data_IF_767707558680
#
_entry.id   IF_767707558680
#
_cell.length_a   1.000
_cell.length_b   1.000
_cell.length_c   1.000
_cell.angle_alpha   90.00
_cell.angle_beta   90.00
_cell.angle_gamma   90.00
#
_symmetry.space_group_name_H-M   'P 1'
#
loop_
_entity.id
_entity.type
_entity.pdbx_description
1 polymer ?
#
# COMPACT_ATOMS: atom_id res chain seq x y z
N UNK A 1 -50.33 -14.57 2.30
CA UNK A 1 -49.63 -13.93 3.08
C UNK A 1 -47.69 -14.52 3.33
N UNK A 2 -47.91 -16.12 3.28
CA UNK A 2 -46.76 -17.00 3.63
C UNK A 2 -45.99 -16.86 2.31
N UNK A 3 -46.72 -16.69 0.91
CA UNK A 3 -45.59 -16.59 0.07
C UNK A 3 -44.71 -15.44 0.00
N UNK A 4 -45.26 -14.38 0.26
CA UNK A 4 -44.82 -13.29 -0.11
C UNK A 4 -43.86 -12.78 0.91
N UNK A 5 -43.81 -13.50 2.21
CA UNK A 5 -42.66 -13.57 3.15
C UNK A 5 -41.93 -14.57 2.71
N UNK A 6 -41.88 -15.32 2.01
CA UNK A 6 -40.89 -16.31 1.54
C UNK A 6 -40.13 -15.81 0.23
N UNK A 7 -40.75 -14.81 -0.67
CA UNK A 7 -40.11 -14.01 -1.39
C UNK A 7 -39.59 -13.01 -0.96
N UNK A 8 -39.88 -12.27 -0.18
CA UNK A 8 -39.13 -11.11 0.88
C UNK A 8 -37.76 -12.05 1.34
N UNK A 9 -38.07 -12.76 2.31
CA UNK A 9 -36.73 -13.60 2.82
C UNK A 9 -35.66 -14.07 1.62
N UNK A 10 -35.90 -14.83 0.64
CA UNK A 10 -35.47 -14.95 -0.30
C UNK A 10 -34.73 -13.47 -0.89
N UNK A 11 -35.04 -12.95 -1.02
CA UNK A 11 -34.31 -11.55 -1.42
C UNK A 11 -33.55 -10.76 -1.19
N UNK A 12 -33.51 -10.95 0.20
CA UNK A 12 -33.30 -10.20 1.44
C UNK A 12 -31.74 -11.54 1.76
N UNK A 13 -31.76 -12.97 1.64
CA UNK A 13 -30.48 -13.30 1.34
C UNK A 13 -29.96 -13.34 0.08
N UNK A 14 -30.31 -12.99 -0.77
CA UNK A 14 -29.72 -12.90 -2.15
C UNK A 14 -29.11 -11.42 -2.64
N UNK A 15 -29.85 -10.55 -1.54
CA UNK A 15 -29.08 -9.33 -1.44
C UNK A 15 -27.82 -9.25 -0.23
N UNK A 16 -28.06 -10.17 1.02
CA UNK A 16 -26.64 -10.41 1.42
C UNK A 16 -25.55 -11.52 0.99
N UNK A 17 -26.14 -11.94 -0.09
CA UNK A 17 -24.89 -12.46 -0.48
C UNK A 17 -24.57 -11.65 -2.10
N UNK A 18 -24.78 -10.82 -2.13
CA UNK A 18 -24.57 -9.70 -3.05
C UNK A 18 -23.73 -8.78 -2.37
N UNK A 19 -24.05 -8.67 -0.88
CA UNK A 19 -22.90 -7.98 -0.32
C UNK A 19 -21.62 -8.72 0.04
N UNK A 20 -21.81 -10.04 -0.08
CA UNK A 20 -20.47 -10.79 -0.17
C UNK A 20 -20.28 -11.44 -1.97
N UNK A 21 -20.25 -9.74 -3.14
CA UNK A 21 -18.82 -10.64 -3.83
C UNK A 21 -18.26 -10.90 -3.44
N UNK A 22 -17.48 -12.21 -2.89
CA UNK A 22 -16.04 -12.72 -3.04
C UNK A 22 -15.52 -12.29 -3.69
N UNK A 23 -14.75 -11.04 -3.35
CA UNK A 23 -13.63 -10.59 -4.04
C UNK A 23 -12.76 -11.42 -5.26
N UNK A 24 -12.93 -11.04 -6.30
CA UNK A 24 -11.99 -12.50 -7.52
C UNK A 24 -10.46 -12.68 -6.86
N UNK A 25 -10.54 -13.41 -5.34
CA UNK A 25 -9.27 -13.61 -4.80
C UNK A 25 -8.64 -14.23 -5.70
N UNK A 26 -7.31 -13.91 -6.45
CA UNK A 26 -6.45 -14.93 -6.83
C UNK A 26 -6.57 -16.33 -6.29
N UNK A 27 -6.55 -17.61 -7.06
CA UNK A 27 -6.52 -18.73 -6.45
C UNK A 27 -4.86 -18.55 -6.78
N UNK A 28 -4.28 -19.71 -5.87
CA UNK A 28 -2.78 -20.37 -5.88
C UNK A 28 -2.52 -20.48 -7.41
N UNK A 29 -3.18 -21.06 -7.97
CA UNK A 29 -2.79 -21.74 -9.58
C UNK A 29 -3.08 -20.14 -10.52
N UNK A 30 -3.94 -19.64 -10.14
CA UNK A 30 -4.36 -18.33 -11.13
C UNK A 30 -2.85 -17.61 -10.94
N UNK A 31 -2.08 -17.35 -9.70
CA UNK A 31 -0.69 -16.55 -9.35
C UNK A 31 -0.25 -17.31 -9.96
N UNK A 32 0.49 -19.17 -10.01
CA UNK A 32 1.48 -19.46 -10.49
C UNK A 32 1.32 -19.03 -12.49
N UNK A 33 0.00 -19.16 -12.99
CA UNK A 33 -0.11 -19.43 -13.76
C UNK A 33 0.57 -17.68 -14.75
N UNK A 34 -0.09 -16.84 -14.18
CA UNK A 34 0.64 -15.66 -14.25
C UNK A 34 2.14 -15.34 -14.38
N UNK A 35 2.86 -16.27 -13.25
CA UNK A 35 4.32 -16.27 -13.12
C UNK A 35 4.54 -17.25 -14.60
N UNK A 36 3.91 -18.08 -15.18
CA UNK A 36 4.16 -18.99 -16.03
C UNK A 36 4.43 -18.35 -17.09
N UNK A 37 3.36 -16.82 -17.47
CA UNK A 37 3.28 -16.29 -18.58
C UNK A 37 3.71 -15.22 -18.73
N UNK A 38 4.00 -14.42 -17.65
CA UNK A 38 4.73 -12.98 -17.43
C UNK A 38 5.95 -12.92 -16.69
N UNK A 39 6.57 -12.01 -16.97
CA UNK A 39 7.62 -11.38 -15.96
C UNK A 39 7.15 -11.28 -14.77
N UNK A 40 8.41 -11.44 -13.66
CA UNK A 40 7.43 -11.00 -12.29
C UNK A 40 7.18 -10.27 -11.78
N UNK A 41 7.52 -8.92 -12.26
CA UNK A 41 7.36 -7.32 -11.87
C UNK A 41 6.12 -7.19 -12.54
N UNK A 42 5.53 -7.92 -13.70
CA UNK A 42 4.26 -7.91 -14.36
C UNK A 42 2.70 -8.22 -13.51
N UNK A 43 3.70 -9.20 -13.15
CA UNK A 43 2.77 -10.15 -12.28
C UNK A 43 2.62 -9.27 -10.82
N UNK A 44 3.54 -8.92 -10.28
CA UNK A 44 3.42 -8.61 -9.03
C UNK A 44 2.40 -6.72 -9.38
N UNK A 45 2.59 -6.44 -10.17
CA UNK A 45 1.58 -5.33 -10.58
C UNK A 45 0.22 -5.82 -10.94
N UNK A 46 -0.09 -6.81 -11.63
CA UNK A 46 -1.64 -7.45 -12.09
C UNK A 46 -2.00 -7.80 -10.67
N UNK A 47 -1.59 -8.47 -9.39
CA UNK A 47 -2.01 -8.66 -8.54
C UNK A 47 -2.04 -7.54 -7.57
N UNK A 48 -1.57 -6.70 -7.12
CA UNK A 48 -1.24 -5.02 -6.80
C UNK A 48 -2.69 -4.71 -7.33
N UNK A 49 -2.84 -4.44 -8.49
CA UNK A 49 -4.69 -3.96 -9.26
C UNK A 49 -5.65 -5.38 -9.26
N UNK A 50 -5.65 -6.21 -8.48
CA UNK A 50 -6.97 -6.72 -8.34
C UNK A 50 -6.90 -6.71 -6.72
N UNK A 51 -7.62 -7.34 -6.21
CA UNK A 51 -8.02 -7.58 -4.66
C UNK A 51 -6.94 -8.52 -3.73
N UNK A 52 -5.75 -7.80 -3.77
CA UNK A 52 -4.67 -8.48 -3.19
C UNK A 52 -4.83 -8.71 -1.75
N UNK A 53 -5.19 -7.85 -1.27
CA UNK A 53 -5.80 -7.35 0.29
C UNK A 53 -6.87 -8.84 0.91
N UNK A 54 -7.11 -9.83 -0.03
CA UNK A 54 -8.13 -10.46 0.61
C UNK A 54 -7.05 -12.19 -0.09
N UNK A 55 -5.68 -11.77 -0.31
CA UNK A 55 -4.49 -13.11 -0.88
C UNK A 55 -4.63 -13.97 0.50
N UNK A 56 -4.73 -15.30 0.42
CA UNK A 56 -4.02 -16.05 2.07
C UNK A 56 -2.67 -15.84 1.53
N UNK A 57 -1.80 -14.82 3.09
CA UNK A 57 -0.25 -14.80 2.71
C UNK A 57 0.27 -15.76 3.74
N UNK A 58 -0.46 -16.21 4.61
CA UNK A 58 0.31 -17.51 5.11
C UNK A 58 0.21 -18.76 4.04
N UNK A 59 -0.09 -19.57 3.55
CA UNK A 59 -0.41 -20.08 2.44
C UNK A 59 0.65 -19.77 1.49
N UNK A 60 0.62 -18.62 0.75
CA UNK A 60 1.50 -17.87 -0.49
C UNK A 60 2.80 -18.14 0.35
N UNK A 61 2.92 -17.83 2.10
CA UNK A 61 4.32 -18.13 2.64
C UNK A 61 5.29 -19.76 2.38
N UNK A 62 4.24 -20.56 2.90
CA UNK A 62 4.65 -22.23 2.82
C UNK A 62 4.67 -22.60 1.02
N UNK A 63 4.56 -21.86 0.43
CA UNK A 63 4.39 -22.09 -0.97
C UNK A 63 5.71 -21.94 -1.85
N UNK A 64 6.55 -23.40 -1.75
CA UNK A 64 7.84 -23.53 -2.00
C UNK A 64 8.37 -22.79 -3.51
N UNK A 65 6.96 -22.95 -4.62
CA UNK A 65 7.54 -22.62 -5.94
C UNK A 65 6.68 -21.25 -5.89
N UNK A 66 5.82 -20.56 -5.73
CA UNK A 66 5.44 -19.14 -5.40
C UNK A 66 6.54 -18.43 -5.14
N UNK A 67 6.98 -18.98 -4.29
CA UNK A 67 8.19 -18.36 -3.37
C UNK A 67 9.53 -17.65 -4.34
N UNK A 68 9.97 -18.90 -5.44
CA UNK A 68 11.08 -18.98 -6.10
C UNK A 68 10.87 -17.69 -6.96
N UNK A 69 9.23 -17.22 -7.24
CA UNK A 69 9.08 -16.54 -8.40
C UNK A 69 8.83 -14.93 -7.67
N UNK A 70 8.49 -14.85 -6.04
CA UNK A 70 8.15 -13.45 -5.39
C UNK A 70 9.33 -12.61 -5.29
N UNK A 71 10.47 -13.79 -5.03
CA UNK A 71 11.81 -13.23 -4.81
C UNK A 71 12.30 -12.64 -5.77
N UNK A 72 12.09 -13.23 -7.03
CA UNK A 72 12.52 -12.06 -8.63
C UNK A 72 12.28 -11.18 -8.22
N UNK A 73 10.73 -10.63 -7.93
CA UNK A 73 10.53 -9.45 -7.76
C UNK A 73 11.68 -8.67 -6.90
N UNK A 74 12.60 -9.02 -6.18
CA UNK A 74 13.70 -8.19 -4.90
C UNK A 74 14.31 -7.64 -5.95
N UNK A 75 14.76 -8.22 -7.40
CA UNK A 75 15.99 -7.71 -8.24
C UNK A 75 16.14 -6.58 -8.38
N UNK A 76 16.77 -5.65 -8.01
CA UNK A 76 16.88 -4.17 -8.04
C UNK A 76 16.96 -4.06 -9.76
N UNK A 77 18.01 -4.96 -10.63
CA UNK A 77 18.75 -4.64 -11.82
C UNK A 77 17.91 -4.86 -12.45
N UNK A 78 16.94 -5.89 -12.42
CA UNK A 78 15.64 -6.04 -13.32
C UNK A 78 14.77 -4.94 -12.85
N UNK A 79 13.92 -4.45 -11.84
CA UNK A 79 13.49 -3.57 -11.61
C UNK A 79 13.95 -1.98 -12.37
N UNK A 80 15.05 -1.88 -12.44
CA UNK A 80 15.70 -0.74 -13.19
C UNK A 80 15.86 -0.92 -14.53
N UNK A 81 16.17 -1.88 -15.28
CA UNK A 81 15.59 -2.36 -16.20
C UNK A 81 14.29 -2.37 -16.73
N UNK A 82 13.11 -2.88 -16.07
CA UNK A 82 11.66 -2.68 -16.63
C UNK A 82 11.56 -1.28 -16.68
N UNK A 83 12.13 -0.31 -15.38
CA UNK A 83 11.54 0.87 -15.68
C UNK A 83 12.23 1.81 -16.31
N UNK A 84 13.32 1.69 -16.78
CA UNK A 84 13.80 2.22 -18.51
C UNK A 84 13.05 1.74 -19.60
N UNK A 85 12.64 0.13 -19.91
CA UNK A 85 11.87 0.42 -20.65
C UNK A 85 10.74 0.62 -21.10
N UNK A 86 9.99 0.96 -19.98
CA UNK A 86 8.47 1.53 -19.53
C UNK A 86 8.88 2.96 -20.74
N UNK A 87 9.96 3.61 -19.80
CA UNK A 87 9.98 5.04 -20.31
C UNK A 87 10.33 5.12 -21.67
N UNK A 88 11.19 4.04 -22.32
CA UNK A 88 11.31 4.22 -23.44
C UNK A 88 10.41 4.30 -24.31
N UNK A 89 9.19 2.96 -24.04
CA UNK A 89 8.46 2.60 -24.75
C UNK A 89 7.19 3.98 -24.88
N UNK A 90 6.81 4.80 -23.51
CA UNK A 90 6.06 6.20 -23.39
C UNK A 90 7.27 7.36 -24.37
N UNK A 91 8.25 7.04 -24.52
CA UNK A 91 9.07 8.19 -25.07
C UNK A 91 8.63 7.34 -27.10
N UNK A 92 8.48 6.69 -27.39
CA UNK A 92 8.02 5.94 -28.47
C UNK A 92 7.24 5.94 -29.02
N UNK A 93 6.15 6.15 -27.82
CA UNK A 93 5.04 6.61 -28.15
C UNK A 93 4.79 8.12 -28.61
N UNK A 94 5.65 8.97 -27.27
CA UNK A 94 5.84 10.55 -27.68
C UNK A 94 6.31 11.11 -28.95
N UNK A 95 6.94 10.75 -29.46
CA UNK A 95 8.39 10.90 -30.78
C UNK A 95 7.39 10.19 -32.06
N UNK A 96 6.14 9.34 -31.82
CA UNK A 96 5.12 9.24 -32.80
C UNK A 96 4.68 10.42 -33.66
N UNK A 97 4.31 11.57 -32.93
CA UNK A 97 4.02 12.93 -33.02
C UNK A 97 5.21 13.58 -33.82
N UNK A 98 5.17 13.86 -35.42
CA UNK A 98 5.51 15.07 -36.19
C UNK A 98 6.42 15.73 -35.45
N UNK A 99 5.67 16.41 -35.13
CA UNK A 99 6.52 17.76 -34.67
C UNK A 99 7.40 17.70 -33.29
N UNK A 100 7.04 16.71 -32.17
CA UNK A 100 7.78 16.12 -31.19
C UNK A 100 9.41 15.37 -31.86
N UNK A 101 8.83 15.06 -33.21
CA UNK A 101 10.14 14.19 -33.66
C UNK A 101 11.26 14.86 -34.38
N UNK A 102 10.72 16.16 -34.78
CA UNK A 102 11.61 16.69 -35.08
C UNK A 102 12.53 17.62 -34.29
N UNK A 103 11.84 18.22 -33.15
CA UNK A 103 11.88 18.99 -31.88
C UNK A 103 13.29 17.70 -31.34
N UNK A 104 12.86 16.87 -31.69
CA UNK A 104 13.83 15.43 -31.02
C UNK A 104 14.94 15.54 -31.81
N UNK A 105 14.72 15.29 -33.02
CA UNK A 105 16.14 15.32 -34.35
C UNK A 105 17.04 16.63 -33.72
N UNK A 106 16.09 17.84 -33.61
CA UNK A 106 16.90 18.79 -33.57
C UNK A 106 18.16 19.59 -33.02
N UNK A 107 17.54 18.64 -31.15
CA UNK A 107 17.98 18.67 -30.36
C UNK A 107 19.48 18.03 -30.36
N UNK A 108 19.16 16.45 -30.58
CA UNK A 108 19.86 15.41 -31.21
C UNK A 108 21.43 15.99 -32.01
N UNK A 109 21.20 16.32 -32.72
CA UNK A 109 21.67 17.45 -34.12
C UNK A 109 22.37 18.26 -33.22
N UNK A 110 21.81 19.37 -32.44
CA UNK A 110 22.28 19.97 -31.83
C UNK A 110 23.60 19.54 -30.79
N UNK A 111 23.11 18.71 -29.78
CA UNK A 111 24.45 18.15 -28.98
C UNK A 111 25.60 17.32 -29.47
N UNK A 112 25.26 17.20 -30.35
CA UNK A 112 26.69 16.56 -31.93
C UNK A 112 27.10 17.82 -32.42
N UNK A 113 26.90 18.93 -31.95
CA UNK A 113 27.78 20.05 -33.42
C UNK A 113 27.22 20.07 -34.73
N UNK A 114 26.00 18.99 -35.19
CA UNK A 114 25.85 19.11 -36.49
C UNK A 114 24.64 19.71 -37.03
N UNK A 115 25.04 20.98 -36.49
CA UNK A 115 23.74 22.42 -36.91
C UNK A 115 23.24 22.53 -38.38
N UNK A 116 24.56 22.88 -39.00
CA UNK A 116 24.66 22.82 -40.44
C UNK A 116 23.64 21.68 -41.18
N UNK A 117 22.86 20.27 -39.95
CA UNK A 117 22.21 19.52 -40.82
C UNK A 117 20.96 19.85 -40.76
N UNK A 118 20.42 20.40 -40.02
CA UNK A 118 19.17 20.38 -39.26
C UNK A 118 17.87 20.89 -40.12
N UNK A 119 17.88 21.41 -40.94
CA UNK A 119 17.02 21.79 -42.36
C UNK A 119 17.05 21.27 -43.34
N UNK A 120 18.08 20.41 -43.53
CA UNK A 120 18.12 19.29 -44.58
C UNK A 120 17.26 17.95 -44.80
N UNK A 121 17.40 17.80 -42.75
CA UNK A 121 17.10 16.17 -42.17
C UNK A 121 15.23 16.69 -42.14
N UNK A 122 15.36 17.59 -40.85
CA UNK A 122 13.84 18.35 -40.91
C UNK A 122 12.90 18.44 -41.81
N UNK A 123 13.54 18.81 -43.41
CA UNK A 123 12.29 18.35 -44.81
C UNK A 123 12.23 17.36 -45.16
N UNK A 124 12.97 16.51 -44.87
CA UNK A 124 13.37 15.28 -45.74
C UNK A 124 12.22 13.78 -44.86
N UNK A 125 10.77 12.96 -45.03
CA UNK A 125 10.45 12.21 -44.52
C UNK A 125 11.47 11.05 -44.04
N UNK A 126 12.20 10.96 -45.35
CA UNK A 126 13.07 9.36 -45.41
C UNK A 126 13.88 9.61 -44.41
N UNK A 127 14.48 11.06 -43.99
CA UNK A 127 15.72 10.99 -43.09
C UNK A 127 15.23 11.01 -41.78
N UNK A 128 13.81 12.23 -41.54
CA UNK A 128 13.20 11.70 -40.05
C UNK A 128 13.00 10.26 -39.56
N UNK A 129 12.90 9.22 -40.61
CA UNK A 129 12.29 7.60 -39.54
C UNK A 129 14.09 7.36 -39.67
N UNK A 130 15.02 7.89 -40.59
CA UNK A 130 16.18 6.89 -40.21
C UNK A 130 16.96 7.68 -39.10
N UNK A 131 16.61 8.85 -38.12
CA UNK A 131 17.22 9.94 -37.48
C UNK A 131 16.10 8.76 -36.25
N UNK A 132 14.58 8.90 -36.15
CA UNK A 132 14.04 8.43 -35.04
C UNK A 132 14.59 7.29 -34.04
N UNK A 133 15.23 6.35 -34.95
CA UNK A 133 15.91 5.15 -34.16
C UNK A 133 17.06 5.57 -33.62
N UNK A 134 17.85 6.82 -34.34
CA UNK A 134 18.94 7.39 -33.46
C UNK A 134 18.60 7.78 -32.32
N UNK A 135 17.50 8.68 -32.44
CA UNK A 135 17.17 9.57 -30.98
C UNK A 135 16.55 8.82 -29.93
N UNK A 136 15.93 7.61 -30.24
CA UNK A 136 15.43 6.71 -29.35
C UNK A 136 16.64 5.78 -28.86
N UNK A 137 17.84 5.48 -29.61
CA UNK A 137 18.75 4.60 -28.68
C UNK A 137 19.87 5.97 -28.16
N UNK A 138 20.24 6.80 -28.36
CA UNK A 138 20.57 8.01 -27.87
C UNK A 138 19.81 8.04 -26.27
N UNK A 139 18.27 7.95 -26.42
CA UNK A 139 17.45 8.13 -25.20
C UNK A 139 17.90 7.22 -24.23
N UNK A 140 18.19 5.98 -24.86
CA UNK A 140 17.88 4.91 -23.81
C UNK A 140 19.42 4.82 -23.59
N UNK A 141 20.66 5.11 -24.13
CA UNK A 141 22.23 5.16 -23.20
C UNK A 141 21.62 6.36 -22.59
N UNK A 142 21.09 7.70 -22.77
CA UNK A 142 21.08 8.17 -21.75
C UNK A 142 20.32 7.90 -20.60
N UNK A 143 19.46 7.90 -20.50
CA UNK A 143 18.88 7.03 -19.14
C UNK A 143 19.56 5.79 -18.46
N UNK A 144 20.23 5.13 -19.20
CA UNK A 144 21.14 4.25 -18.29
C UNK A 144 22.28 4.75 -17.81
N UNK A 145 22.66 5.80 -18.29
CA UNK A 145 23.69 6.53 -18.31
C UNK A 145 23.38 7.40 -17.05
N UNK A 146 22.70 8.33 -16.76
CA UNK A 146 22.63 9.29 -16.07
C UNK A 146 22.19 8.61 -14.65
N UNK A 147 21.48 7.73 -14.54
CA UNK A 147 20.77 6.96 -13.96
C UNK A 147 21.34 5.65 -12.80
N UNK A 148 21.65 5.68 -11.53
CA UNK A 148 21.93 4.70 -10.86
C UNK A 148 20.92 3.54 -10.75
N UNK A 149 21.30 2.19 -11.15
CA UNK A 149 20.40 1.58 -10.59
C UNK A 149 20.20 1.26 -8.96
N UNK A 150 21.32 1.36 -8.27
CA UNK A 150 21.39 1.21 -6.62
C UNK A 150 20.37 2.13 -6.11
N UNK A 151 19.28 3.01 -6.78
CA UNK A 151 18.44 4.00 -6.13
C UNK A 151 17.30 3.20 -6.40
N UNK A 152 17.03 2.55 -7.62
CA UNK A 152 15.95 1.96 -8.06
C UNK A 152 15.58 0.63 -6.85
N UNK A 153 14.98 0.63 -6.12
CA UNK A 153 13.99 -0.05 -5.32
C UNK A 153 12.77 -0.56 -5.80
N UNK A 154 12.54 -2.20 -6.03
CA UNK A 154 11.15 -2.70 -6.45
C UNK A 154 10.25 -1.98 -5.51
N UNK A 155 8.87 -1.62 -5.97
CA UNK A 155 7.56 -1.79 -5.01
C UNK A 155 7.71 -2.82 -4.05
N UNK A 156 7.56 -2.00 -2.51
CA UNK A 156 7.64 -3.05 -1.42
C UNK A 156 6.26 -3.72 -1.19
N UNK A 157 5.00 -3.10 -1.68
CA UNK A 157 3.97 -3.26 -0.82
C UNK A 157 3.46 -5.18 -1.16
N UNK A 158 3.29 -5.56 -1.88
CA UNK A 158 3.21 -6.72 -2.07
C UNK A 158 3.94 -7.64 -1.22
N UNK A 159 5.37 -7.45 -1.34
CA UNK A 159 6.47 -8.21 -0.82
C UNK A 159 6.12 -8.10 0.89
N UNK A 160 6.25 -7.21 1.73
CA UNK A 160 5.88 -7.17 2.82
C UNK A 160 4.67 -7.72 2.98
N UNK A 161 4.03 -7.79 2.55
CA UNK A 161 2.72 -8.89 2.85
C UNK A 161 3.25 -10.65 3.00
N UNK A 162 4.03 -10.84 1.89
CA UNK A 162 4.49 -11.96 1.96
C UNK A 162 5.34 -12.86 3.27
N UNK A 163 6.10 -11.74 3.75
CA UNK A 163 7.02 -12.01 5.44
C UNK A 163 7.95 -12.65 5.05
N UNK A 164 8.16 -13.47 3.92
CA UNK A 164 9.80 -13.85 3.62
C UNK A 164 11.13 -13.01 4.09
N UNK A 165 11.66 -13.76 5.04
CA UNK A 165 12.85 -13.39 5.64
C UNK A 165 13.64 -12.71 4.86
N UNK A 166 14.28 -12.50 3.80
CA UNK A 166 14.96 -12.92 2.22
C UNK A 166 14.29 -11.30 1.47
N UNK A 167 13.30 -11.21 1.82
CA UNK A 167 12.28 -10.06 1.62
C UNK A 167 12.68 -8.97 3.12
N UNK A 168 12.79 -9.46 4.14
CA UNK A 168 13.30 -8.40 5.08
C UNK A 168 14.33 -8.15 4.91
N UNK A 169 15.28 -9.16 4.24
CA UNK A 169 17.15 -8.75 4.14
C UNK A 169 17.33 -7.92 3.59
N UNK A 170 16.80 -8.40 2.15
CA UNK A 170 16.64 -6.96 1.31
C UNK A 170 16.49 -5.36 1.29
N UNK A 171 15.36 -5.30 2.38
CA UNK A 171 14.49 -3.80 2.75
C UNK A 171 15.25 -3.72 3.64
N UNK A 172 16.33 -4.64 4.68
CA UNK A 172 16.97 -4.00 5.44
C UNK A 172 18.71 -3.12 4.92
N UNK A 173 18.78 -4.28 3.89
CA UNK A 173 20.21 -3.43 3.29
C UNK A 173 19.95 -2.24 2.96
N UNK A 174 18.83 -2.23 1.83
CA UNK A 174 18.28 -1.12 0.94
C UNK A 174 18.02 0.28 1.93
N UNK A 175 17.54 0.14 3.37
CA UNK A 175 17.44 0.98 4.29
C UNK A 175 18.89 1.93 4.60
N UNK A 176 19.72 1.09 4.75
CA UNK A 176 21.37 1.43 4.75
C UNK A 176 21.75 2.19 3.55
N UNK A 177 21.18 1.45 2.38
CA UNK A 177 21.90 2.38 1.04
C UNK A 177 21.12 3.86 0.95
N UNK A 178 19.92 4.16 0.82
CA UNK A 178 19.25 5.03 0.97
C UNK A 178 18.41 5.71 1.76
N UNK A 179 19.09 6.70 2.67
CA UNK A 179 18.70 7.16 3.55
C UNK A 179 17.05 8.00 3.10
N UNK A 180 16.97 8.33 2.22
CA UNK A 180 16.00 9.16 2.10
C UNK A 180 14.67 8.96 1.78
N UNK A 181 14.49 7.55 1.28
CA UNK A 181 13.49 6.35 0.95
C UNK A 181 13.07 6.13 2.54
N UNK A 182 13.27 6.55 3.47
CA UNK A 182 12.83 5.65 5.18
C UNK A 182 12.39 4.32 4.76
N UNK A 183 12.50 3.25 5.17
CA UNK A 183 11.67 1.92 4.44
C UNK A 183 11.37 1.63 5.90
N UNK A 184 10.92 2.81 6.76
CA UNK A 184 10.93 2.64 8.65
C UNK A 184 9.34 1.76 8.63
N UNK A 185 8.71 2.13 7.52
CA UNK A 185 7.01 1.49 7.51
C UNK A 185 7.29 -0.27 7.13
N UNK A 186 8.13 -0.42 6.56
CA UNK A 186 8.48 -2.01 5.73
C UNK A 186 9.04 -2.59 6.72
N UNK A 187 10.14 -1.88 7.75
CA UNK A 187 10.94 -2.43 8.44
C UNK A 187 9.63 -2.94 9.94
N UNK A 188 8.93 -1.96 10.14
CA UNK A 188 7.98 -2.28 10.95
C UNK A 188 7.27 -2.93 11.09
N UNK A 189 6.42 -3.10 9.79
CA UNK A 189 5.43 -4.31 9.30
C UNK A 189 6.72 -5.83 8.92
N UNK A 190 7.48 -5.65 9.78
CA UNK A 190 8.29 -7.20 9.90
C UNK A 190 8.38 -6.93 11.25
N UNK A 191 7.97 -6.02 12.57
CA UNK A 191 8.23 -5.87 13.83
C UNK A 191 9.87 -5.97 13.46
N UNK A 192 10.62 -5.14 13.15
CA UNK A 192 12.32 -4.78 13.18
C UNK A 192 12.29 -4.47 14.32
N UNK A 193 13.61 -4.80 15.45
CA UNK A 193 13.61 -3.68 16.65
C UNK A 193 14.14 -2.59 16.49
N UNK A 194 14.51 -1.83 15.04
CA UNK A 194 14.95 -0.84 15.49
C UNK A 194 13.95 0.02 15.24
N UNK A 195 13.28 -0.01 14.31
CA UNK A 195 11.78 0.38 14.28
C UNK A 195 10.53 0.20 14.65
N UNK A 196 10.56 -0.61 15.49
CA UNK A 196 10.08 -1.19 17.06
C UNK A 196 9.93 0.04 17.76
N UNK A 197 11.46 0.50 17.97
CA UNK A 197 11.99 1.14 19.20
C UNK A 197 11.91 2.33 18.57
N UNK A 198 11.85 3.17 17.42
CA UNK A 198 11.74 4.25 16.38
C UNK A 198 10.21 4.67 16.93
N UNK A 199 9.22 3.98 16.23
CA UNK A 199 7.79 4.33 16.67
C UNK A 199 7.24 4.16 18.43
N UNK A 200 7.86 3.36 19.05
CA UNK A 200 7.77 3.49 20.65
C UNK A 200 7.95 4.86 20.98
N UNK A 201 9.26 5.37 20.70
CA UNK A 201 9.65 7.30 20.89
C UNK A 201 8.97 7.55 20.39
N UNK A 202 8.34 7.57 19.31
CA UNK A 202 7.30 8.71 18.38
C UNK A 202 6.12 8.65 19.57
N UNK A 203 5.51 7.40 19.50
CA UNK A 203 4.54 7.33 20.26
C UNK A 203 4.63 7.73 21.99
N UNK A 204 5.55 7.66 22.36
CA UNK A 204 5.81 7.96 24.05
C UNK A 204 5.91 9.29 23.91
N UNK A 205 6.36 10.42 23.02
CA UNK A 205 6.67 11.47 22.71
C UNK A 205 5.09 12.12 22.50
N UNK A 206 4.56 11.35 21.52
CA UNK A 206 2.92 12.20 21.24
C UNK A 206 2.13 12.00 22.47
N UNK A 207 2.50 10.94 23.35
CA UNK A 207 1.88 11.10 24.73
C UNK A 207 2.18 12.16 25.58
N UNK A 208 3.31 12.11 25.80
CA UNK A 208 3.69 13.62 26.33
C UNK A 208 3.18 14.28 26.18
N UNK A 209 3.12 14.92 25.04
CA UNK A 209 2.94 16.07 24.91
C UNK A 209 1.35 16.06 24.48
N UNK A 210 0.73 15.05 25.24
CA UNK A 210 -0.80 15.11 25.14
C UNK A 210 -1.28 15.50 23.21
N UNK A 211 -0.71 14.78 22.44
CA UNK A 211 -1.00 15.27 20.84
C UNK A 211 0.11 16.15 20.15
N UNK A 212 0.48 16.97 20.76
CA UNK A 212 1.08 18.14 20.17
C UNK A 212 2.46 17.94 19.64
N UNK A 213 3.44 16.70 19.95
CA UNK A 213 4.85 16.40 19.60
C UNK A 213 5.13 16.18 17.79
N UNK A 214 3.84 15.28 17.37
CA UNK A 214 4.68 14.82 16.13
C UNK A 214 3.52 15.25 15.02
N UNK A 215 3.09 14.63 14.10
CA UNK A 215 2.30 14.66 12.63
C UNK A 215 1.31 13.18 12.73
N UNK A 216 0.10 13.86 13.37
CA UNK A 216 -1.11 12.75 13.13
C UNK A 216 -0.89 11.71 12.61
N UNK A 217 -0.66 11.54 11.03
CA UNK A 217 -0.31 10.83 10.05
C UNK A 217 0.63 9.45 10.31
N UNK A 218 1.99 10.40 10.73
CA UNK A 218 3.07 9.73 11.06
C UNK A 218 2.72 8.71 12.07
N UNK A 219 1.97 8.59 13.46
CA UNK A 219 1.06 7.85 14.43
C UNK A 219 0.36 6.87 13.68
N UNK A 220 -0.87 7.22 13.05
CA UNK A 220 -1.70 6.60 12.93
C UNK A 220 -1.53 5.82 11.54
N UNK A 221 -0.25 5.73 10.20
CA UNK A 221 -0.32 5.42 9.84
C UNK A 221 -0.18 3.73 9.54
N UNK A 222 0.83 3.71 11.01
CA UNK A 222 1.16 2.44 11.20
C UNK A 222 0.12 1.48 11.85
N UNK A 223 -0.92 2.09 12.51
CA UNK A 223 -1.89 0.87 13.12
C UNK A 223 -2.59 0.81 12.02
N UNK A 224 -2.91 1.62 11.08
CA UNK A 224 -4.12 1.86 9.70
C UNK A 224 -3.36 1.09 9.21
N UNK A 225 -2.15 0.75 8.30
CA UNK A 225 -1.73 0.25 7.37
C UNK A 225 -1.42 -0.66 7.63
N UNK A 226 -0.46 -0.97 8.45
CA UNK A 226 0.60 -1.87 9.07
C UNK A 226 0.03 -3.23 10.04
N UNK A 227 -0.54 -2.87 10.90
CA UNK A 227 -1.55 -3.30 12.04
C UNK A 227 -0.82 -4.62 12.35
N UNK A 228 -0.12 -4.73 13.03
CA UNK A 228 0.48 -5.85 13.60
C UNK A 228 0.39 -5.68 14.90
N UNK A 229 0.36 -6.82 15.58
CA UNK A 229 0.55 -6.86 17.21
C UNK A 229 1.32 -5.48 18.07
N UNK A 230 2.12 -5.38 17.51
CA UNK A 230 2.96 -4.20 18.49
C UNK A 230 2.74 -2.81 18.04
N UNK A 231 1.72 -2.69 16.85
CA UNK A 231 0.86 -1.50 16.67
C UNK A 231 -0.43 -1.67 17.09
N UNK A 232 -0.79 -2.64 17.61
CA UNK A 232 -2.02 -2.41 18.11
C UNK A 232 -1.85 -2.10 19.56
N UNK A 233 -1.00 -2.93 20.18
CA UNK A 233 -0.55 -2.61 21.66
C UNK A 233 -0.01 -1.33 21.58
N UNK A 234 0.49 -0.49 20.73
CA UNK A 234 0.69 1.41 20.86
C UNK A 234 -0.71 2.14 21.34
N UNK A 235 -1.53 1.36 20.12
CA UNK A 235 -3.17 1.77 19.69
C UNK A 235 -3.48 2.24 20.94
N UNK A 236 -3.84 1.07 21.88
CA UNK A 236 -4.70 1.21 23.60
C UNK A 236 -4.01 2.33 23.87
N UNK A 237 -2.38 2.76 23.57
CA UNK A 237 -1.99 3.46 24.86
C UNK A 237 -2.68 5.29 24.40
N UNK A 238 -2.70 4.91 23.21
CA UNK A 238 -2.76 6.60 22.47
C UNK A 238 -4.09 7.00 22.29
N UNK A 239 -5.24 5.51 22.83
CA UNK A 239 -6.74 5.97 23.51
C UNK A 239 -6.85 6.54 24.09
N UNK A 240 -5.40 7.12 25.25
CA UNK A 240 -6.03 8.47 26.35
C UNK A 240 -6.38 9.56 25.47
N UNK A 241 -5.13 9.78 24.11
CA UNK A 241 -5.34 11.05 24.19
C UNK A 241 -6.86 12.07 23.34
N UNK A 242 -6.87 13.02 24.64
CA UNK A 242 -8.14 13.92 23.87
C UNK A 242 -7.73 15.24 23.15
N UNK A 243 -6.61 14.76 22.18
CA UNK A 243 -6.42 16.43 21.38
C UNK A 243 -7.49 16.66 20.06
N UNK A 244 -8.06 17.74 20.10
CA UNK A 244 -8.90 17.86 18.68
C UNK A 244 -7.97 18.06 17.68
N UNK A 245 -8.33 17.08 16.47
CA UNK A 245 -7.64 17.11 15.69
C UNK A 245 -8.50 17.33 14.43
N UNK A 246 -7.91 18.32 12.84
CA UNK A 246 -8.75 18.59 12.22
C UNK A 246 -8.72 16.63 11.24
N UNK A 247 -9.63 15.90 10.96
CA UNK A 247 -10.04 14.78 10.30
C UNK A 247 -9.09 15.27 8.87
N UNK A 248 -8.16 14.17 8.35
CA UNK A 248 -7.61 14.67 6.90
C UNK A 248 -9.13 14.42 6.10
N UNK A 249 -9.39 15.50 5.55
CA UNK A 249 -10.87 15.82 4.93
C UNK A 249 -11.19 14.52 4.01
N UNK A 250 -12.64 13.78 5.01
CA UNK A 250 -13.62 13.44 4.35
C UNK A 250 -14.44 13.85 3.51
N UNK A 251 -14.08 14.17 2.39
CA UNK A 251 -14.24 14.37 1.28
C UNK A 251 -15.59 14.05 0.72
N UNK A 252 -17.35 15.14 1.30
CA UNK A 252 -18.77 14.10 1.82
C UNK A 252 -18.75 14.73 0.31
N UNK A 253 -19.29 13.70 -0.52
CA UNK A 253 -19.59 14.00 -1.94
C UNK A 253 -21.18 14.23 -1.50
N UNK A 254 -21.30 15.84 -2.34
CA UNK A 254 -23.26 15.65 -2.23
C UNK A 254 -23.16 16.26 -3.69
N UNK A 255 -24.38 16.27 -4.31
CA UNK A 255 -24.84 16.68 -5.59
C UNK A 255 -24.21 17.68 -5.83
N UNK A 256 -23.42 18.61 -5.52
CA UNK A 256 -22.86 19.88 -6.17
C UNK A 256 -21.90 20.05 -5.62
N UNK A 257 -20.91 18.89 -5.01
CA UNK A 257 -19.37 19.24 -4.74
C UNK A 257 -19.14 18.88 -3.56
N UNK A 258 -17.94 18.63 -3.43
CA UNK A 258 -17.08 17.95 -1.85
C UNK A 258 -16.82 19.22 -0.74
N UNK A 259 -18.03 18.67 -0.06
CA UNK A 259 -18.14 19.46 1.65
C UNK A 259 -16.98 18.78 2.36
N UNK A 260 -16.00 19.80 2.69
CA UNK A 260 -15.24 19.19 4.32
C UNK A 260 -15.97 19.40 5.08
N UNK A 261 -16.82 18.55 6.08
CA UNK A 261 -17.00 18.85 7.14
C UNK A 261 -15.86 19.29 8.13
N UNK A 262 -16.02 20.62 8.38
CA UNK A 262 -14.53 21.28 9.87
C UNK A 262 -14.96 21.03 10.64
N UNK A 263 -15.45 19.56 10.99
CA UNK A 263 -15.97 18.94 12.35
C UNK A 263 -14.54 18.30 13.06
N UNK A 264 -13.81 19.11 13.63
CA UNK A 264 -12.97 18.91 14.80
C UNK A 264 -13.31 17.76 15.65
N UNK A 265 -12.46 16.04 15.22
CA UNK A 265 -12.61 15.47 16.28
C UNK A 265 -11.70 14.80 17.18
N UNK A 266 -11.84 14.16 17.93
CA UNK A 266 -10.76 14.08 19.25
C UNK A 266 -10.43 13.17 19.01
N UNK A 267 -9.02 13.10 18.55
CA UNK A 267 -7.90 11.69 18.37
C UNK A 267 -8.04 10.84 18.94
N UNK A 268 -8.79 10.10 20.12
CA UNK A 268 -8.77 8.92 20.99
C UNK A 268 -10.46 8.77 20.12
N UNK A 269 -11.50 9.34 19.40
CA UNK A 269 -12.62 9.12 19.09
C UNK A 269 -12.34 8.55 17.47
N UNK A 270 -11.18 9.20 16.98
CA UNK A 270 -10.58 8.93 15.57
C UNK A 270 -9.77 7.50 15.26
N UNK A 271 -9.27 7.15 16.31
CA UNK A 271 -8.43 6.29 16.57
C UNK A 271 -9.16 4.72 16.79
N UNK A 272 -10.51 5.30 18.24
CA UNK A 272 -11.75 4.16 17.98
C UNK A 272 -12.06 3.20 17.03
N UNK A 273 -12.64 4.78 16.15
CA UNK A 273 -12.85 3.96 14.34
C UNK A 273 -12.16 3.68 13.82
N UNK A 274 -10.76 3.80 13.48
CA UNK A 274 -9.97 2.63 12.69
C UNK A 274 -9.77 1.54 13.30
N UNK A 275 -9.87 1.22 15.03
CA UNK A 275 -9.90 0.12 15.33
C UNK A 275 -10.75 -0.85 15.42
N UNK A 276 -12.43 -0.09 15.24
CA UNK A 276 -13.29 -0.68 15.16
C UNK A 276 -13.50 -1.55 14.07
N UNK A 277 -13.13 -0.88 12.89
CA UNK A 277 -12.67 -1.37 11.35
C UNK A 277 -12.07 -2.35 11.16
N UNK A 278 -10.92 -2.22 11.60
CA UNK A 278 -9.99 -3.66 12.05
C UNK A 278 -10.30 -4.72 12.82
N UNK A 279 -10.85 -4.57 13.72
CA UNK A 279 -11.59 -5.67 14.33
C UNK A 279 -13.00 -6.01 14.12
N UNK A 280 -14.16 -5.28 13.05
CA UNK A 280 -15.12 -5.85 12.37
C UNK A 280 -14.17 -6.82 10.95
N UNK A 281 -13.24 -6.08 10.45
CA UNK A 281 -12.44 -7.05 9.32
C UNK A 281 -11.71 -7.96 9.52
N UNK A 282 -11.23 -7.92 10.47
CA UNK A 282 -10.37 -9.40 11.33
C UNK A 282 -11.51 -10.00 12.09
N UNK A 283 -12.56 -9.69 11.45
CA UNK A 283 -13.49 -10.95 12.49
C UNK A 283 -13.44 -11.28 14.11
N UNK A 284 -12.71 -10.08 14.99
CA UNK A 284 -12.62 -10.20 16.00
C UNK A 284 -14.02 -11.40 16.97
N UNK A 285 -13.87 -12.12 17.60
CA UNK A 285 -15.34 -12.46 18.48
C UNK A 285 -15.56 -11.61 19.09
N UNK A 286 -16.73 -10.44 18.91
CA UNK A 286 -17.40 -10.26 20.36
C UNK A 286 -18.19 -10.41 20.65
N UNK A 287 -19.27 -9.85 21.76
CA UNK A 287 -20.46 -10.17 22.24
C UNK A 287 -21.17 -9.43 21.02
N UNK A 288 -22.92 -10.00 20.79
CA UNK A 288 -23.46 -9.80 19.93
C UNK A 288 -24.15 -8.28 19.88
N UNK A 289 -24.20 -8.07 20.61
CA UNK A 289 -25.18 -6.25 21.18
C UNK A 289 -24.06 -5.26 20.39
N UNK A 290 -22.91 -5.66 21.42
CA UNK A 290 -21.87 -4.54 21.18
C UNK A 290 -21.30 -4.74 19.32
N UNK A 291 -21.20 -5.77 18.70
CA UNK A 291 -21.08 -6.08 17.38
C UNK A 291 -21.75 -5.60 16.37
N UNK A 292 -23.69 -5.17 16.78
CA UNK A 292 -24.69 -4.78 16.43
C UNK A 292 -24.07 -3.72 15.75
N UNK A 293 -24.23 -3.15 17.17
CA UNK A 293 -24.26 -1.58 17.16
C UNK A 293 -23.11 -0.82 16.81
N UNK A 294 -21.75 -1.64 16.93
CA UNK A 294 -20.20 -0.95 16.39
C UNK A 294 -20.51 -0.93 14.76
N UNK A 295 -21.00 -1.93 14.02
CA UNK A 295 -21.99 -2.19 12.80
C UNK A 295 -22.40 -0.74 12.40
N UNK A 296 -23.65 -0.57 13.36
CA UNK A 296 -24.62 0.56 12.10
C UNK A 296 -23.96 2.08 12.54
N UNK A 297 -22.81 2.12 13.27
CA UNK A 297 -22.44 3.45 14.02
C UNK A 297 -21.18 3.32 12.65
N UNK A 298 -20.44 2.97 12.14
CA UNK A 298 -19.62 2.72 11.49
C UNK A 298 -20.06 3.03 10.09
N UNK A 299 -21.05 2.80 10.09
CA UNK A 299 -21.80 2.92 8.74
C UNK A 299 -22.32 4.65 8.54
N UNK A 300 -22.72 5.31 9.85
CA UNK A 300 -22.82 6.31 10.12
C UNK A 300 -21.92 7.54 9.23
N UNK A 301 -22.97 8.87 8.76
CA UNK A 301 -22.06 9.73 8.70
C UNK A 301 -22.20 10.98 9.87
N UNK A 302 -22.73 10.68 10.68
CA UNK A 302 -22.85 11.73 11.65
C UNK A 302 -21.77 11.33 12.88
N UNK A 303 -20.43 11.94 12.75
CA UNK A 303 -19.45 11.76 13.51
C UNK A 303 -19.28 12.23 14.43
N UNK A 304 -20.64 13.31 15.29
CA UNK A 304 -20.94 13.57 16.43
C UNK A 304 -21.35 12.32 17.32
N UNK A 305 -22.43 11.77 16.87
CA UNK A 305 -23.03 10.13 17.24
C UNK A 305 -22.15 9.31 17.27
N UNK A 306 -21.00 9.09 16.30
CA UNK A 306 -20.22 8.04 16.06
C UNK A 306 -18.72 8.33 17.44
N UNK A 307 -18.16 9.66 17.14
CA UNK A 307 -17.53 10.31 18.46
C UNK A 307 -18.13 9.46 20.04
N UNK A 308 -19.56 10.02 20.23
CA UNK A 308 -20.03 9.74 21.12
C UNK A 308 -20.36 8.47 21.82
N UNK A 309 -20.66 7.60 20.35
CA UNK A 309 -20.42 6.00 20.79
C UNK A 309 -18.95 5.36 21.34
N UNK A 310 -17.95 5.88 20.54
CA UNK A 310 -16.95 5.54 20.69
C UNK A 310 -16.19 6.01 22.39
N UNK A 311 -16.38 6.86 22.36
CA UNK A 311 -16.13 6.61 24.01
C UNK A 311 -16.71 6.74 24.63
N UNK A 312 -18.01 6.61 25.15
CA UNK A 312 -18.79 5.76 25.62
C UNK A 312 -18.27 4.57 26.15
N UNK A 313 -18.17 4.07 25.31
CA UNK A 313 -17.82 2.43 24.61
C UNK A 313 -16.28 2.07 24.54
N UNK A 314 -15.11 3.23 25.16
CA UNK A 314 -13.77 3.30 25.04
C UNK A 314 -13.57 2.07 25.37
N UNK A 315 -14.00 1.59 26.64
CA UNK A 315 -13.27 0.21 27.74
C UNK A 315 -13.61 -0.69 26.70
N UNK A 316 -14.65 -1.11 26.08
CA UNK A 316 -15.46 -1.89 25.24
C UNK A 316 -14.53 -2.37 24.15
N UNK A 317 -14.09 -1.35 23.73
CA UNK A 317 -13.09 -0.88 22.07
C UNK A 317 -11.63 -1.09 23.32
N UNK A 318 -11.07 -0.93 24.10
CA UNK A 318 -9.54 -1.75 24.41
C UNK A 318 -9.74 -2.89 24.53
N UNK A 319 -11.06 -3.52 25.02
CA UNK A 319 -11.04 -5.09 25.36
C UNK A 319 -11.01 -5.99 24.03
N UNK A 320 -11.88 -5.14 22.86
CA UNK A 320 -12.07 -5.42 21.75
C UNK A 320 -10.46 -5.55 20.92
N UNK A 321 -9.63 -4.72 21.27
CA UNK A 321 -8.21 -3.95 20.94
C UNK A 321 -7.40 -5.43 21.30
N UNK A 322 -7.35 -5.99 22.57
CA UNK A 322 -6.64 -6.74 23.02
C UNK A 322 -6.78 -7.79 22.74
N UNK A 323 -8.35 -8.99 22.19
CA UNK A 323 -8.55 -9.85 21.52
C UNK A 323 -7.36 -9.54 20.10
N UNK A 324 -7.77 -8.70 19.83
CA UNK A 324 -7.32 -8.60 17.88
C UNK A 324 -5.82 -8.40 18.36
N UNK A 325 -4.99 -7.87 19.71
CA UNK A 325 -3.62 -8.28 19.48
C UNK A 325 -3.11 -9.56 19.63
N UNK A 326 -3.93 -10.46 20.56
CA UNK A 326 -4.12 -12.06 20.14
C UNK A 326 -3.81 -12.74 19.03
N UNK A 327 -4.69 -12.48 18.49
CA UNK A 327 -5.19 -12.93 17.21
C UNK A 327 -4.17 -12.56 16.16
N UNK A 328 -3.85 -11.18 16.14
CA UNK A 328 -2.53 -10.75 15.04
C UNK A 328 -0.88 -11.60 15.96
N UNK A 329 -0.77 -11.81 17.05
CA UNK A 329 0.50 -12.24 17.51
C UNK A 329 0.36 -13.78 17.28
N UNK A 330 -0.80 -13.99 17.25
CA UNK A 330 -1.21 -15.84 16.09
C UNK A 330 -0.94 -15.55 14.72
N UNK A 331 -1.57 -14.53 14.53
CA UNK A 331 -1.40 -14.44 12.75
C UNK A 331 0.50 -14.34 11.91
N UNK A 332 1.01 -14.00 12.99
CA UNK A 332 2.14 -13.55 13.18
C UNK A 332 3.59 -15.01 13.60
N UNK A 333 3.21 -15.68 14.19
CA UNK A 333 4.15 -16.52 14.80
C UNK A 333 4.34 -17.24 13.27
N UNK A 334 3.76 -17.61 12.05
CA UNK A 334 4.38 -19.03 11.45
C UNK A 334 5.22 -18.21 10.51
N UNK A 335 5.33 -16.92 10.44
CA UNK A 335 6.76 -16.51 9.70
C UNK A 335 8.19 -15.25 11.15
N UNK A 336 7.34 -15.34 12.20
CA UNK A 336 8.47 -14.26 12.61
C UNK A 336 9.27 -15.23 13.49
N UNK A 337 8.89 -16.48 13.60
CA UNK A 337 10.41 -17.18 14.09
C UNK A 337 11.51 -17.78 13.36
N UNK A 338 10.75 -17.23 11.93
CA UNK A 338 12.05 -17.52 10.71
C UNK A 338 13.20 -16.37 10.46
N UNK A 339 12.27 -14.71 11.51
CA UNK A 339 12.89 -13.69 10.98
C UNK A 339 14.59 -13.48 11.72
N UNK A 340 15.70 -12.98 10.71
CA UNK A 340 17.09 -12.80 11.08
C UNK A 340 17.21 -12.96 12.69
N UNK A 341 16.91 -11.36 13.15
CA UNK A 341 16.60 -10.93 14.79
C UNK A 341 15.61 -12.11 15.43
N UNK A 342 15.18 -13.15 15.36
CA UNK A 342 14.46 -13.65 15.86
C UNK A 342 15.22 -14.85 16.17
N UNK A 343 16.28 -15.18 15.96
CA UNK A 343 17.26 -15.96 15.72
C UNK A 343 18.23 -16.16 16.67
N UNK A 344 18.32 -14.89 17.36
CA UNK A 344 19.60 -14.45 18.59
C UNK A 344 18.95 -14.89 19.60
N UNK A 345 19.30 -15.81 20.20
CA UNK A 345 18.93 -16.22 21.64
C UNK A 345 20.05 -17.27 21.86
#
# INVERSE_FOLDING_TARGET
MKKIIYTVVLICNIIYSWGQVKPNVLSRDSILHLFQKLPPLEVQEVIMNTNYQYLDFESLYFDKELKKYFLKCLDQKTYFENEINKEVLNYKEIINNPERLKSEIRSYLNERKRTNQIDSILSSPQLLLKFKDSVIANEVLFKKKVRNFKNYFPPTQLLVLLKYPEVYTAIKKWSIQDTKRDFFNELLSFNDPDAQKIYNARVNEFIKSNGDSENFAKINLPINVIGTSFTYKKAIDLLKINKQIEPMATHIQTNGGYISSNEYITYNCYLARILARKILYKKVILKDSFLKEMIVINESTDDNNVCKFYMENISNIKKATNLLIIQAEKDEEYWMKNMPFYKKK
#
